data_IF_752224458463
#
_entry.id   IF_752224458463
#
_cell.length_a   1.000
_cell.length_b   1.000
_cell.length_c   1.000
_cell.angle_alpha   90.00
_cell.angle_beta   90.00
_cell.angle_gamma   90.00
#
_symmetry.space_group_name_H-M   'P 1'
#
loop_
_entity.id
_entity.type
_entity.pdbx_description
1 polymer ?
#
# COMPACT_ATOMS: atom_id res chain seq x y z
N UNK A 1 -47.42 41.00 24.82
CA UNK A 1 -47.21 39.82 23.82
C UNK A 1 -47.90 39.44 23.18
N UNK A 2 -48.00 39.52 21.64
CA UNK A 2 -49.16 38.59 20.68
C UNK A 2 -48.33 37.26 20.91
N UNK A 3 -49.39 36.12 21.07
CA UNK A 3 -48.94 34.82 20.88
C UNK A 3 -48.68 34.32 20.05
N UNK A 4 -48.92 35.00 18.62
CA UNK A 4 -48.00 34.84 17.53
C UNK A 4 -46.16 34.86 17.19
N UNK A 5 -45.82 36.27 17.91
CA UNK A 5 -44.28 36.16 18.08
C UNK A 5 -43.66 35.50 18.78
N UNK A 6 -43.97 34.46 19.97
CA UNK A 6 -43.52 34.01 20.61
C UNK A 6 -43.94 32.05 19.36
N UNK A 7 -44.67 31.83 19.05
CA UNK A 7 -44.59 30.89 17.88
C UNK A 7 -43.49 30.71 16.81
N UNK A 8 -43.68 32.23 16.58
CA UNK A 8 -42.25 32.21 15.47
C UNK A 8 -41.06 32.39 15.71
N UNK A 9 -40.78 32.55 17.01
CA UNK A 9 -39.51 32.32 17.55
C UNK A 9 -38.82 30.99 17.55
N UNK A 10 -39.70 30.38 18.40
CA UNK A 10 -39.56 28.91 18.63
C UNK A 10 -39.65 27.92 17.09
N UNK A 11 -40.51 28.32 16.19
CA UNK A 11 -40.16 27.75 14.73
C UNK A 11 -38.87 27.86 14.15
N UNK A 12 -38.12 29.70 14.45
CA UNK A 12 -36.91 29.80 13.55
C UNK A 12 -35.69 29.24 14.61
N UNK A 13 -35.69 28.91 15.96
CA UNK A 13 -34.92 28.56 16.65
C UNK A 13 -34.69 26.67 16.33
N UNK A 14 -35.73 26.45 16.00
CA UNK A 14 -35.73 24.80 15.38
C UNK A 14 -35.63 24.85 14.32
N UNK A 15 -35.96 25.48 13.23
CA UNK A 15 -35.07 25.39 11.96
C UNK A 15 -33.61 25.53 11.97
N UNK A 16 -33.24 26.58 13.07
CA UNK A 16 -31.93 26.72 12.92
C UNK A 16 -31.27 25.50 13.38
N UNK A 17 -31.44 24.92 14.53
CA UNK A 17 -31.44 23.95 15.38
C UNK A 17 -31.02 22.42 14.31
N UNK A 18 -31.83 22.29 13.45
CA UNK A 18 -32.17 21.39 12.15
C UNK A 18 -30.82 21.41 11.16
N UNK A 19 -31.02 22.84 11.02
CA UNK A 19 -29.86 23.32 9.77
C UNK A 19 -28.60 23.02 10.22
N UNK A 20 -27.92 23.23 11.22
CA UNK A 20 -26.89 22.53 12.41
C UNK A 20 -26.51 21.47 11.93
N UNK A 21 -27.49 20.37 12.14
CA UNK A 21 -27.68 19.00 12.61
C UNK A 21 -27.34 18.65 11.16
N UNK A 22 -27.79 18.91 10.08
CA UNK A 22 -27.49 18.67 8.82
C UNK A 22 -26.21 19.14 8.10
N UNK A 23 -25.84 20.03 8.36
CA UNK A 23 -24.53 20.72 8.04
C UNK A 23 -23.18 19.78 8.90
N UNK A 24 -23.71 19.43 10.18
CA UNK A 24 -22.63 18.03 10.67
C UNK A 24 -22.75 17.19 10.42
N UNK A 25 -23.56 16.52 9.74
CA UNK A 25 -23.53 14.90 8.77
C UNK A 25 -23.28 14.84 8.07
N UNK A 26 -22.21 15.92 7.19
CA UNK A 26 -21.29 15.81 6.47
C UNK A 26 -19.79 15.06 6.53
N UNK A 27 -20.00 14.10 7.23
CA UNK A 27 -18.16 13.36 7.70
C UNK A 27 -18.15 13.39 6.54
N UNK A 28 -16.78 13.77 6.34
CA UNK A 28 -15.91 13.68 4.99
C UNK A 28 -15.61 11.77 4.77
N UNK A 29 -16.31 11.77 3.95
CA UNK A 29 -15.88 10.43 3.26
C UNK A 29 -14.03 10.22 2.83
N UNK A 30 -13.52 9.95 3.78
CA UNK A 30 -12.48 9.31 3.79
C UNK A 30 -12.00 8.55 2.17
N UNK A 31 -12.36 8.92 0.82
CA UNK A 31 -12.47 8.74 -0.66
C UNK A 31 -11.02 8.32 -0.60
N UNK A 32 -11.01 6.70 -0.84
CA UNK A 32 -10.35 6.37 -1.41
C UNK A 32 -9.51 6.63 -1.82
N UNK A 33 -7.99 6.94 -2.36
CA UNK A 33 -7.13 7.40 -3.42
C UNK A 33 -7.50 6.68 -4.51
N UNK A 34 -7.89 7.43 -5.48
CA UNK A 34 -8.09 6.32 -6.46
C UNK A 34 -6.97 6.06 -7.51
N UNK A 35 -7.01 4.51 -8.08
CA UNK A 35 -6.08 3.93 -8.44
C UNK A 35 -5.41 4.64 -9.84
N UNK A 36 -4.23 4.73 -10.09
CA UNK A 36 -3.23 5.36 -10.82
C UNK A 36 -3.43 4.37 -12.21
N UNK A 37 -4.23 5.25 -13.35
CA UNK A 37 -4.00 4.35 -14.23
C UNK A 37 -2.86 3.62 -14.72
N UNK A 38 -2.57 2.49 -15.86
CA UNK A 38 -1.24 2.09 -16.76
C UNK A 38 -0.30 3.15 -17.33
N UNK A 39 -1.57 4.17 -17.74
CA UNK A 39 -0.17 5.22 -18.25
C UNK A 39 0.64 5.83 -17.34
N UNK A 40 -0.42 6.64 -16.24
CA UNK A 40 0.20 7.12 -15.34
C UNK A 40 1.22 6.23 -13.93
N UNK A 41 0.69 5.11 -14.02
CA UNK A 41 1.66 4.19 -13.34
C UNK A 41 3.31 3.89 -13.87
N UNK A 42 3.17 3.61 -15.69
CA UNK A 42 4.28 3.87 -16.29
C UNK A 42 5.26 5.06 -16.47
N UNK A 43 4.30 6.02 -16.46
CA UNK A 43 5.10 7.01 -16.31
C UNK A 43 5.66 7.61 -15.18
N UNK A 44 5.15 8.02 -14.10
CA UNK A 44 5.47 7.50 -12.47
C UNK A 44 6.95 6.77 -11.88
N UNK A 45 6.74 5.57 -12.73
CA UNK A 45 7.58 4.06 -12.45
C UNK A 45 9.05 5.01 -12.95
N UNK A 46 10.53 4.37 -12.07
CA UNK A 46 11.63 4.31 -12.36
C UNK A 46 11.67 2.93 -13.27
N UNK A 47 10.91 1.78 -13.11
CA UNK A 47 11.28 0.65 -13.30
C UNK A 47 9.72 -0.27 -13.16
N UNK A 48 9.55 -0.39 -14.65
CA UNK A 48 8.58 -1.74 -14.54
C UNK A 48 8.75 -2.99 -15.00
N UNK A 49 8.55 -3.85 -14.27
CA UNK A 49 9.53 -5.14 -14.73
C UNK A 49 8.55 -6.41 -14.13
N UNK A 50 8.55 -7.52 -14.47
CA UNK A 50 8.46 -8.47 -14.31
C UNK A 50 9.42 -9.28 -13.59
N UNK A 51 9.15 -9.87 -12.17
CA UNK A 51 10.38 -9.79 -11.35
C UNK A 51 9.66 -11.92 -10.46
N UNK A 52 10.76 -12.26 -10.05
CA UNK A 52 10.74 -13.15 -9.11
C UNK A 52 11.18 -12.91 -7.71
N UNK A 53 10.04 -13.13 -6.44
CA UNK A 53 10.67 -12.67 -5.14
C UNK A 53 11.49 -13.55 -4.47
N UNK A 54 12.96 -13.51 -4.20
CA UNK A 54 13.45 -14.96 -3.87
C UNK A 54 13.41 -14.81 -2.19
N UNK A 55 13.67 -13.81 -2.11
CA UNK A 55 13.30 -13.99 -0.12
C UNK A 55 12.38 -12.65 0.56
N UNK A 56 12.10 -12.37 1.29
CA UNK A 56 11.42 -11.15 2.21
C UNK A 56 11.81 -11.24 3.61
N UNK A 57 12.51 -10.93 4.33
CA UNK A 57 13.37 -9.95 5.54
C UNK A 57 12.44 -9.30 6.48
N UNK A 58 12.05 -9.35 7.31
CA UNK A 58 12.07 -8.52 8.94
C UNK A 58 13.13 -7.74 9.05
N UNK A 59 12.72 -6.11 8.36
CA UNK A 59 14.48 -5.80 8.68
C UNK A 59 13.61 -4.37 10.33
N UNK A 60 12.79 -4.32 10.40
CA UNK A 60 12.14 -3.22 11.34
C UNK A 60 10.85 -3.86 11.88
N UNK A 61 10.44 -3.40 12.96
CA UNK A 61 9.10 -3.21 14.02
C UNK A 61 8.85 -1.95 14.40
N UNK A 62 7.60 -0.92 14.21
CA UNK A 62 7.62 -0.01 14.55
C UNK A 62 6.04 -0.21 15.31
N UNK A 63 6.26 0.47 16.26
CA UNK A 63 4.63 0.33 17.16
C UNK A 63 3.72 1.63 16.72
N UNK A 64 2.37 1.60 16.02
CA UNK A 64 1.74 2.55 15.73
C UNK A 64 0.86 3.15 16.66
N UNK A 65 1.10 4.50 16.99
CA UNK A 65 0.85 5.31 17.58
C UNK A 65 -0.76 5.33 18.27
N UNK A 66 -1.80 5.32 17.30
CA UNK A 66 -2.90 5.43 17.21
C UNK A 66 -3.55 3.75 18.21
N UNK A 67 -3.09 2.70 17.09
CA UNK A 67 -3.33 1.29 17.25
C UNK A 67 -2.61 0.52 18.57
N UNK A 68 -1.66 1.45 18.39
CA UNK A 68 -0.41 0.24 19.40
C UNK A 68 0.05 -0.94 19.14
N UNK A 69 -0.55 -1.07 17.86
CA UNK A 69 0.25 -2.17 17.23
C UNK A 69 1.59 -2.09 16.56
N UNK A 70 2.13 -3.78 17.24
CA UNK A 70 3.58 -3.50 16.16
C UNK A 70 3.38 -3.66 14.41
N UNK A 71 3.93 -3.07 13.61
CA UNK A 71 3.53 -3.13 12.16
C UNK A 71 5.29 -3.52 11.66
N UNK A 72 5.33 -4.11 11.26
CA UNK A 72 6.90 -4.88 10.22
C UNK A 72 7.24 -4.38 9.24
N UNK A 73 8.46 -3.70 9.04
CA UNK A 73 8.97 -3.37 7.95
C UNK A 73 9.77 -4.74 7.36
N UNK A 74 9.54 -3.95 5.64
CA UNK A 74 10.37 -5.92 4.99
C UNK A 74 10.96 -5.25 4.18
N UNK A 75 11.99 -6.28 3.46
CA UNK A 75 13.11 -6.34 2.72
C UNK A 75 12.69 -7.28 1.77
N UNK A 76 12.68 -7.06 0.41
CA UNK A 76 12.29 -8.13 -0.12
C UNK A 76 13.22 -7.85 -1.27
N UNK A 77 14.21 -9.40 -1.83
CA UNK A 77 15.02 -9.31 -2.98
C UNK A 77 14.36 -10.02 -4.04
N UNK A 78 14.10 -9.24 -5.19
CA UNK A 78 13.69 -9.50 -6.20
C UNK A 78 14.73 -10.04 -7.73
N UNK A 79 14.48 -10.91 -8.18
CA UNK A 79 14.89 -11.45 -9.34
C UNK A 79 14.10 -10.53 -10.10
N UNK A 80 15.18 -9.85 -11.55
CA UNK A 80 14.41 -9.54 -12.67
C UNK A 80 14.46 -10.18 -13.77
N UNK A 81 13.22 -10.97 -14.16
CA UNK A 81 12.82 -11.65 -15.30
C UNK A 81 12.80 -11.05 -16.44
N UNK A 82 12.12 -9.71 -16.75
CA UNK A 82 11.51 -9.44 -17.84
C UNK A 82 11.04 -7.95 -17.90
N UNK A 83 11.79 -6.94 -18.48
CA UNK A 83 11.79 -5.74 -18.44
C UNK A 83 10.54 -4.20 -19.36
N UNK A 84 10.25 -3.90 -18.93
CA UNK A 84 9.23 -2.62 -19.91
C UNK A 84 9.49 -1.45 -19.95
N UNK A 85 10.43 -1.04 -18.69
CA UNK A 85 10.99 0.10 -18.53
C UNK A 85 11.96 0.52 -17.09
N UNK A 86 13.29 0.79 -17.91
CA UNK A 86 14.11 0.93 -16.14
C UNK A 86 15.21 0.48 -17.05
N UNK A 87 16.74 0.70 -16.32
CA UNK A 87 17.88 0.73 -16.65
C UNK A 87 18.65 -0.86 -15.99
N UNK A 88 17.63 -1.41 -15.81
CA UNK A 88 17.93 -2.88 -15.25
C UNK A 88 17.89 -3.92 -17.00
N UNK A 89 18.56 -4.93 -15.73
CA UNK A 89 18.41 -6.52 -17.08
C UNK A 89 18.10 -7.58 -16.37
N UNK A 90 17.49 -8.43 -17.15
CA UNK A 90 17.15 -10.08 -16.42
C UNK A 90 18.02 -10.35 -16.06
N UNK A 91 17.75 -11.17 -14.73
CA UNK A 91 19.06 -12.06 -13.93
C UNK A 91 19.28 -10.82 -12.87
N UNK A 92 19.48 -9.50 -13.06
CA UNK A 92 19.96 -8.46 -11.58
C UNK A 92 18.77 -8.75 -10.93
N UNK A 93 19.30 -8.19 -9.61
CA UNK A 93 18.76 -8.40 -8.60
C UNK A 93 18.48 -7.20 -7.82
N UNK A 94 17.11 -6.89 -7.26
CA UNK A 94 16.96 -5.76 -6.81
C UNK A 94 16.26 -5.73 -5.26
N UNK A 95 16.27 -4.78 -4.66
CA UNK A 95 15.86 -4.28 -2.88
C UNK A 95 14.34 -3.64 -2.75
N UNK A 96 13.64 -4.17 -2.83
CA UNK A 96 12.01 -3.38 -2.22
C UNK A 96 12.19 -3.33 -0.87
N UNK A 97 11.30 -1.68 -0.79
CA UNK A 97 11.25 -1.95 0.62
C UNK A 97 9.38 -1.71 1.10
N UNK A 98 8.60 -2.10 2.44
CA UNK A 98 7.82 -1.95 2.63
C UNK A 98 7.59 -1.85 3.81
N UNK A 99 6.16 -1.27 4.66
CA UNK A 99 5.91 -1.41 5.86
C UNK A 99 4.69 -1.62 5.66
N UNK A 100 4.15 -2.78 6.82
CA UNK A 100 2.75 -3.36 7.23
C UNK A 100 2.30 -1.96 7.65
N UNK A 101 0.77 -2.36 7.18
CA UNK A 101 -0.18 -1.18 7.82
C UNK A 101 -0.87 -1.89 8.95
N UNK A 102 -1.59 -0.78 10.14
CA UNK A 102 -2.64 -1.40 11.13
C UNK A 102 -3.74 -2.33 10.76
N UNK A 103 -3.81 -3.33 11.17
CA UNK A 103 -5.38 -3.85 10.62
C UNK A 103 -6.34 -3.08 11.62
N UNK A 104 -7.15 -2.83 10.43
CA UNK A 104 -8.60 -2.01 10.62
C UNK A 104 -8.38 -0.66 10.00
N UNK A 105 -7.12 -0.70 9.04
CA UNK A 105 -6.80 0.34 8.49
C UNK A 105 -8.07 -0.14 6.87
N UNK A 106 -9.29 0.22 6.35
CA UNK A 106 -9.74 -0.03 5.04
C UNK A 106 -8.92 0.38 3.87
N UNK A 107 -8.42 -0.66 3.45
CA UNK A 107 -7.86 -0.23 1.77
C UNK A 107 -6.74 -0.81 1.44
N UNK A 108 -6.07 -0.62 -0.17
CA UNK A 108 -5.00 -1.74 -0.72
C UNK A 108 -4.14 -0.77 -0.61
N UNK A 109 -3.48 -0.30 1.09
CA UNK A 109 -2.54 1.12 0.84
C UNK A 109 -1.19 0.05 0.62
N UNK A 110 -0.98 -0.98 1.01
CA UNK A 110 0.37 -1.79 0.69
C UNK A 110 0.74 -2.14 -0.49
N UNK A 111 1.85 -2.45 -1.03
CA UNK A 111 1.85 -3.49 -2.03
C UNK A 111 2.78 -4.19 -1.26
N UNK A 112 2.32 -6.16 -1.00
CA UNK A 112 3.60 -7.17 -0.51
C UNK A 112 3.62 -8.17 -1.80
N UNK A 113 4.71 -7.86 -1.12
CA UNK A 113 5.57 -9.22 -2.08
C UNK A 113 5.76 -11.04 -1.33
N UNK A 114 5.71 -11.74 -2.06
CA UNK A 114 5.58 -13.19 -1.71
C UNK A 114 6.71 -13.97 -1.89
N UNK A 115 7.51 -14.67 -1.17
CA UNK A 115 8.25 -15.60 -1.84
C UNK A 115 7.88 -16.86 -3.02
N UNK A 116 8.44 -16.83 -3.89
CA UNK A 116 8.22 -17.47 -5.01
C UNK A 116 6.85 -16.77 -5.99
N UNK A 117 6.39 -15.96 -5.66
CA UNK A 117 5.62 -15.19 -6.97
C UNK A 117 6.37 -14.70 -8.06
N UNK A 118 5.83 -15.01 -9.21
CA UNK A 118 6.30 -13.98 -10.74
C UNK A 118 5.26 -12.77 -10.74
N UNK A 119 5.75 -11.68 -10.62
CA UNK A 119 4.74 -10.60 -10.71
C UNK A 119 5.12 -9.49 -11.90
N UNK A 120 4.15 -8.96 -12.32
CA UNK A 120 4.49 -7.20 -12.72
C UNK A 120 4.59 -6.55 -11.42
N UNK A 121 5.37 -5.68 -11.81
CA UNK A 121 5.37 -4.41 -10.88
C UNK A 121 5.94 -3.14 -11.25
N UNK A 122 5.55 -1.99 -10.81
CA UNK A 122 6.02 -0.91 -10.91
C UNK A 122 6.69 0.18 -9.74
N UNK A 123 7.93 0.25 -10.21
CA UNK A 123 8.79 0.54 -9.15
C UNK A 123 9.43 2.11 -8.72
N UNK A 124 9.44 2.83 -7.72
CA UNK A 124 10.03 4.47 -7.65
C UNK A 124 11.09 3.55 -7.15
N UNK A 125 12.46 4.26 -7.55
CA UNK A 125 13.76 4.95 -6.60
C UNK A 125 13.66 5.31 -5.25
N UNK A 126 13.84 5.12 -3.97
CA UNK A 126 14.05 5.41 -2.88
C UNK A 126 15.40 6.79 -3.09
N UNK A 127 15.02 7.57 -2.16
CA UNK A 127 16.22 8.84 -1.71
C UNK A 127 17.44 7.56 -1.41
N UNK A 128 18.35 8.01 -1.92
CA UNK A 128 19.50 7.28 -1.60
C UNK A 128 20.01 6.06 -3.31
N UNK A 129 19.06 5.91 -3.61
CA UNK A 129 18.90 5.13 -5.61
C UNK A 129 19.47 4.04 -4.98
N UNK A 130 19.56 3.49 -3.55
CA UNK A 130 19.85 1.56 -3.42
C UNK A 130 18.64 0.82 -3.23
N UNK A 131 17.47 0.92 -3.45
CA UNK A 131 15.84 0.26 -2.81
C UNK A 131 15.32 0.99 -3.80
N UNK A 132 14.16 0.47 -3.73
CA UNK A 132 12.98 0.41 -4.40
C UNK A 132 11.33 0.70 -3.14
N UNK A 133 10.49 1.48 -3.94
CA UNK A 133 9.16 1.11 -3.51
C UNK A 133 8.44 0.95 -4.80
N UNK A 134 6.97 -0.10 -3.98
CA UNK A 134 5.99 0.45 -5.33
C UNK A 134 5.88 1.97 -5.18
N UNK A 135 5.51 2.51 -6.72
CA UNK A 135 5.40 3.61 -7.02
C UNK A 135 3.78 3.91 -6.66
N UNK A 136 2.50 2.90 -6.50
CA UNK A 136 1.19 3.20 -5.99
C UNK A 136 0.78 2.08 -5.29
N UNK A 137 -0.15 1.82 -4.11
CA UNK A 137 -0.93 0.79 -3.78
C UNK A 137 -1.23 -0.28 -4.91
N UNK A 138 -1.89 0.41 -6.27
CA UNK A 138 -2.28 -0.57 -7.56
C UNK A 138 -0.77 -0.80 -8.36
N UNK A 139 0.51 -0.44 -7.46
CA UNK A 139 1.37 -0.47 -8.27
C UNK A 139 2.15 -1.85 -8.75
N UNK A 140 0.91 -3.41 -8.27
CA UNK A 140 1.17 -4.69 -8.36
C UNK A 140 0.27 -4.73 -9.96
N UNK A 141 1.09 -5.55 -10.84
CA UNK A 141 0.24 -5.97 -12.22
C UNK A 141 0.02 -7.18 -11.96
N UNK A 142 0.12 -7.94 -13.15
CA UNK A 142 -0.42 -9.30 -13.72
C UNK A 142 0.44 -10.23 -12.48
N UNK A 143 0.01 -11.18 -11.95
CA UNK A 143 0.67 -12.26 -11.27
C UNK A 143 0.49 -13.57 -11.98
N UNK A 144 1.40 -13.89 -12.81
CA UNK A 144 2.09 -14.65 -13.71
C UNK A 144 2.73 -16.08 -12.70
N UNK A 145 2.93 -15.95 -11.97
CA UNK A 145 3.42 -17.16 -11.03
C UNK A 145 2.76 -16.95 -9.34
N UNK A 146 1.69 -17.92 -8.59
CA UNK A 146 1.36 -17.58 -7.23
C UNK A 146 2.81 -17.93 -6.36
N UNK A 147 2.48 -17.09 -5.30
CA UNK A 147 3.68 -17.47 -4.15
C UNK A 147 3.89 -18.91 -3.55
N UNK A 148 5.31 -19.36 -3.39
CA UNK A 148 5.62 -20.31 -2.30
C UNK A 148 5.32 -20.30 -1.36
N UNK A 149 5.32 -19.07 -0.71
CA UNK A 149 5.40 -18.82 1.17
C UNK A 149 4.41 -17.19 1.03
N UNK A 150 3.45 -17.54 1.68
CA UNK A 150 2.31 -16.72 1.74
C UNK A 150 2.49 -15.72 3.50
N UNK A 151 3.24 -16.71 4.40
CA UNK A 151 3.77 -16.43 5.39
C UNK A 151 4.54 -15.17 5.77
N UNK A 152 4.31 -13.97 6.12
CA UNK A 152 5.90 -13.49 5.95
C UNK A 152 6.22 -13.41 7.52
N UNK A 153 7.61 -13.19 7.85
CA UNK A 153 7.97 -12.96 8.85
C UNK A 153 8.20 -11.85 9.66
N UNK A 154 7.83 -11.81 11.11
CA UNK A 154 7.16 -10.84 11.93
C UNK A 154 8.09 -10.51 12.91
N UNK A 155 9.40 -11.12 13.05
CA UNK A 155 10.24 -10.65 13.62
C UNK A 155 11.61 -10.10 13.19
N UNK A 156 12.44 -8.93 13.85
CA UNK A 156 13.18 -8.23 13.16
C UNK A 156 14.42 -9.25 12.97
N UNK A 157 15.13 -9.37 11.87
CA UNK A 157 16.34 -10.77 11.50
C UNK A 157 16.08 -11.85 11.05
N UNK A 158 14.48 -11.88 11.02
CA UNK A 158 13.68 -13.13 10.67
C UNK A 158 13.23 -13.01 8.96
N UNK A 159 14.18 -14.06 7.83
CA UNK A 159 13.46 -13.75 6.86
C UNK A 159 13.21 -15.48 6.56
N UNK A 160 12.18 -15.41 4.96
CA UNK A 160 11.69 -16.47 4.06
C UNK A 160 12.63 -16.12 2.77
N UNK A 161 12.81 -17.47 2.61
CA UNK A 161 13.86 -17.94 0.67
C UNK A 161 13.10 -18.87 0.23
N UNK A 162 13.05 -18.97 -1.02
CA UNK A 162 12.64 -19.91 -1.90
C UNK A 162 13.71 -21.25 -2.18
N UNK A 163 13.88 -22.25 -1.53
CA UNK A 163 14.90 -22.81 -2.38
C UNK A 163 15.08 -22.90 -3.68
N UNK A 164 15.61 -22.22 -4.69
CA UNK A 164 15.93 -22.73 -5.79
C UNK A 164 16.59 -24.16 -5.69
N UNK A 165 15.80 -25.28 -6.38
CA UNK A 165 16.11 -26.69 -6.81
C UNK A 165 16.97 -25.96 -8.06
N UNK A 166 18.08 -26.60 -8.00
CA UNK A 166 19.00 -26.74 -9.33
C UNK A 166 17.85 -27.61 -10.30
N UNK A 167 17.92 -27.07 -11.30
CA UNK A 167 17.41 -28.13 -12.43
C UNK A 167 18.38 -28.62 -12.95
N UNK A 168 18.10 -30.15 -12.45
CA UNK A 168 18.65 -31.14 -13.37
C UNK A 168 18.81 -30.65 -14.45
#
# INVERSE_FOLDING_TARGET
MHPMEVRLRHALKTLSLFLVFLLSATAPLLALPAPMDDAELMEKSHLVALVRVLSVGCTSVTKDEQSGEELPGYLATLQVLEVKKGDVKPGDELMVTWRAIPTGIIGPWVVYYYPGEEVWTHLTKRSGGVTYASTSWNARGELVKPAQITKLPIKVGESVTITSKPKE
#
